data_IF_639252864094
#
_entry.id   IF_639252864094
#
_cell.length_a   1.000
_cell.length_b   1.000
_cell.length_c   1.000
_cell.angle_alpha   90.00
_cell.angle_beta   90.00
_cell.angle_gamma   90.00
#
_symmetry.space_group_name_H-M   'P 1'
#
loop_
_entity.id
_entity.type
_entity.pdbx_description
1 polymer ?
#
# COMPACT_ATOMS: atom_id res chain seq x y z
N UNK A 1 14.65 17.05 -10.26
CA UNK A 1 15.02 17.03 -8.57
C UNK A 1 15.91 16.02 -8.55
N UNK A 2 17.04 15.87 -8.08
CA UNK A 2 18.05 15.08 -8.23
C UNK A 2 17.56 13.73 -7.46
N UNK A 3 18.01 12.47 -8.31
CA UNK A 3 17.75 10.91 -7.81
C UNK A 3 18.11 10.53 -6.43
N UNK A 4 18.84 11.31 -5.89
CA UNK A 4 19.23 10.93 -4.62
C UNK A 4 17.78 11.01 -3.52
N UNK A 5 17.10 12.23 -3.88
CA UNK A 5 16.60 12.98 -2.81
C UNK A 5 15.41 12.15 -2.61
N UNK A 6 14.63 10.95 -3.01
CA UNK A 6 13.48 10.63 -2.50
C UNK A 6 13.99 9.72 -1.84
N UNK A 7 15.35 8.91 -1.91
CA UNK A 7 15.87 7.83 -1.03
C UNK A 7 16.12 8.45 0.09
N UNK A 8 16.82 9.57 0.45
CA UNK A 8 17.23 10.27 1.34
C UNK A 8 16.17 10.39 2.62
N UNK A 9 14.51 11.09 1.91
CA UNK A 9 13.57 11.15 2.78
C UNK A 9 13.24 10.22 2.91
N UNK A 10 12.94 8.75 2.61
CA UNK A 10 12.55 7.48 2.77
C UNK A 10 12.81 7.05 3.67
N UNK A 11 14.95 7.15 3.96
CA UNK A 11 15.86 6.77 5.07
C UNK A 11 15.75 7.41 6.17
N UNK A 12 15.37 8.70 5.74
CA UNK A 12 14.52 9.03 7.61
C UNK A 12 13.72 8.58 7.65
N UNK A 13 12.34 8.52 7.04
CA UNK A 13 11.40 7.64 7.90
C UNK A 13 11.46 6.25 8.25
N UNK A 14 12.34 5.76 7.63
CA UNK A 14 12.55 4.50 8.36
C UNK A 14 13.67 4.01 9.71
N UNK A 15 14.76 5.73 9.50
CA UNK A 15 15.25 4.77 10.64
C UNK A 15 14.87 5.87 12.01
N UNK A 16 13.64 6.46 11.82
CA UNK A 16 12.38 6.04 12.81
C UNK A 16 12.37 4.97 13.64
N UNK A 17 12.19 3.55 12.71
CA UNK A 17 11.59 2.25 13.08
C UNK A 17 13.30 1.44 12.86
N UNK A 18 14.18 2.16 13.54
CA UNK A 18 15.55 1.65 13.54
C UNK A 18 16.12 0.74 12.06
N UNK A 19 15.33 1.26 10.72
CA UNK A 19 15.64 0.38 9.53
C UNK A 19 16.21 1.19 8.66
N UNK A 20 17.83 0.90 8.32
CA UNK A 20 18.56 1.28 7.09
C UNK A 20 17.92 1.18 5.89
N UNK A 21 17.00 2.16 5.13
CA UNK A 21 16.80 1.73 4.07
C UNK A 21 17.95 1.33 2.81
N UNK A 22 19.11 1.88 2.81
CA UNK A 22 20.17 1.06 1.93
C UNK A 22 20.92 0.42 2.07
N UNK A 23 20.05 -0.93 2.70
CA UNK A 23 20.54 -2.35 3.59
C UNK A 23 19.43 -2.99 2.49
N UNK A 24 17.98 -2.41 1.80
CA UNK A 24 17.53 -3.30 0.61
C UNK A 24 18.45 -3.09 -1.19
N UNK A 25 17.70 -4.62 -1.55
CA UNK A 25 18.30 -5.03 -3.03
C UNK A 25 17.85 -3.39 -3.37
N UNK A 26 19.18 -3.01 -4.57
CA UNK A 26 19.36 -1.85 -5.36
C UNK A 26 18.06 -2.06 -6.69
N UNK A 27 17.49 -3.01 -6.67
CA UNK A 27 16.29 -3.28 -7.35
C UNK A 27 15.00 -2.53 -6.77
N UNK A 28 15.07 -2.57 -5.88
CA UNK A 28 13.89 -1.90 -4.57
C UNK A 28 14.04 -0.36 -4.56
N UNK A 29 14.89 -0.17 -4.45
CA UNK A 29 15.46 1.31 -4.33
C UNK A 29 15.18 1.72 -5.54
N UNK A 30 15.73 1.54 -7.09
CA UNK A 30 14.71 1.92 -8.50
C UNK A 30 13.58 1.62 -8.42
N UNK A 31 12.91 0.91 -8.51
CA UNK A 31 11.28 0.58 -8.36
C UNK A 31 10.94 1.85 -7.47
N UNK A 32 10.94 2.27 -6.01
CA UNK A 32 10.55 3.46 -5.11
C UNK A 32 11.22 4.93 -5.91
N UNK A 33 11.90 5.01 -6.73
CA UNK A 33 12.79 5.82 -7.23
C UNK A 33 11.78 6.46 -8.38
N UNK A 34 11.33 5.60 -9.28
CA UNK A 34 10.44 5.31 -10.67
C UNK A 34 9.26 5.78 -10.16
N UNK A 35 8.78 5.50 -8.72
CA UNK A 35 7.37 5.83 -8.81
C UNK A 35 7.17 6.94 -8.00
N UNK A 36 8.05 7.65 -7.60
CA UNK A 36 8.13 8.95 -7.31
C UNK A 36 8.26 10.06 -8.42
N UNK A 37 9.33 9.79 -9.46
CA UNK A 37 8.96 10.32 -10.96
C UNK A 37 8.11 10.29 -11.20
N UNK A 38 6.83 9.54 -11.43
CA UNK A 38 6.03 8.76 -12.49
C UNK A 38 4.32 8.96 -11.76
N UNK A 39 4.71 9.04 -10.25
CA UNK A 39 3.11 8.91 -9.77
C UNK A 39 3.25 9.62 -8.34
N UNK A 40 2.14 9.57 -7.74
CA UNK A 40 1.87 10.03 -6.75
C UNK A 40 2.11 8.85 -4.99
N UNK A 41 2.57 7.54 -5.72
CA UNK A 41 2.24 6.60 -4.77
C UNK A 41 3.18 6.96 -3.68
N UNK A 42 5.08 7.55 -3.75
CA UNK A 42 5.59 7.88 -2.47
C UNK A 42 4.82 8.89 -1.49
N UNK A 43 4.33 9.95 -2.35
CA UNK A 43 4.07 10.59 -1.50
C UNK A 43 2.52 10.38 -0.75
N UNK A 44 1.95 9.23 -1.08
CA UNK A 44 1.17 8.25 -0.80
C UNK A 44 0.93 7.52 0.92
N UNK A 45 2.81 7.24 0.41
CA UNK A 45 3.48 6.27 1.64
C UNK A 45 3.95 7.00 2.86
N UNK A 46 4.32 8.51 2.94
CA UNK A 46 4.63 9.13 3.18
C UNK A 46 3.63 9.56 3.93
N UNK A 47 2.68 10.14 3.77
CA UNK A 47 1.64 10.17 4.22
C UNK A 47 1.16 9.42 5.32
N UNK A 48 0.47 8.24 4.78
CA UNK A 48 0.62 6.72 5.87
C UNK A 48 1.50 6.78 6.93
N UNK A 49 2.64 6.88 6.85
CA UNK A 49 3.56 6.43 7.74
C UNK A 49 3.29 8.08 8.84
N UNK A 50 3.76 9.13 7.94
CA UNK A 50 2.95 10.13 8.94
C UNK A 50 1.57 10.30 9.78
N UNK A 51 0.95 9.56 9.25
CA UNK A 51 -0.65 9.27 10.06
C UNK A 51 -0.50 8.36 11.09
N UNK A 52 0.64 7.16 10.95
CA UNK A 52 0.95 6.32 11.85
C UNK A 52 1.85 6.68 12.83
N UNK A 53 2.89 7.49 12.29
CA UNK A 53 3.65 8.17 13.69
C UNK A 53 1.97 8.69 14.48
N UNK A 54 1.60 9.20 13.80
CA UNK A 54 0.52 10.25 14.73
C UNK A 54 0.03 9.68 15.64
N UNK A 55 -0.22 8.24 15.36
CA UNK A 55 -1.12 7.40 16.55
C UNK A 55 -0.30 6.60 17.30
N UNK A 56 0.90 6.55 17.14
CA UNK A 56 2.32 5.75 18.35
C UNK A 56 2.05 6.93 18.76
N UNK A 57 2.31 8.53 18.79
CA UNK A 57 2.34 9.37 20.03
C UNK A 57 0.39 9.62 20.53
N UNK A 58 -0.37 9.02 20.04
CA UNK A 58 -1.79 9.07 20.42
C UNK A 58 -1.65 8.30 21.77
N UNK A 59 -1.46 7.00 21.06
CA UNK A 59 -1.31 5.77 22.24
C UNK A 59 -0.40 6.12 23.39
N UNK A 60 1.05 6.30 23.18
CA UNK A 60 1.82 7.26 24.38
C UNK A 60 1.42 8.19 25.43
N UNK A 61 0.42 8.85 24.73
CA UNK A 61 -0.47 9.70 25.42
C UNK A 61 -1.81 9.53 26.56
N UNK A 62 -1.89 8.86 25.67
CA UNK A 62 -3.84 8.06 26.33
C UNK A 62 -3.70 6.60 26.20
N UNK A 63 -3.35 5.95 25.73
CA UNK A 63 -3.39 3.85 25.70
C UNK A 63 -2.06 3.62 26.39
N UNK A 64 -0.84 4.10 27.38
CA UNK A 64 0.18 3.10 27.79
C UNK A 64 0.13 2.00 28.12
N UNK A 65 -1.08 1.14 28.43
CA UNK A 65 -1.48 -0.34 28.30
C UNK A 65 -1.05 -1.03 26.91
N UNK A 66 -1.42 -0.50 26.16
CA UNK A 66 -1.55 -0.69 24.80
C UNK A 66 -0.73 0.08 23.41
N UNK A 67 0.34 0.22 24.05
CA UNK A 67 1.06 1.03 23.30
C UNK A 67 1.65 -0.34 21.73
N UNK A 68 2.26 0.45 20.83
CA UNK A 68 2.84 -0.24 20.12
C UNK A 68 4.03 -0.16 20.03
N UNK A 69 4.48 -1.55 20.03
CA UNK A 69 5.86 -2.09 20.40
C UNK A 69 6.87 -2.09 19.07
N UNK A 70 8.23 -2.06 19.30
CA UNK A 70 9.18 -1.43 18.21
C UNK A 70 8.97 -2.62 17.28
N UNK A 71 8.46 -3.77 17.21
CA UNK A 71 8.11 -4.83 16.25
C UNK A 71 6.88 -4.53 15.05
N UNK A 72 5.89 -4.14 15.67
CA UNK A 72 4.26 -3.49 15.49
C UNK A 72 4.26 -2.07 14.27
N UNK A 73 5.61 -1.30 15.30
CA UNK A 73 6.07 0.38 14.70
C UNK A 73 6.67 0.41 13.59
N UNK A 74 8.01 -0.44 13.68
CA UNK A 74 8.35 -1.34 12.32
C UNK A 74 7.72 -1.92 11.47
N UNK A 75 6.92 -2.71 11.64
CA UNK A 75 5.76 -3.39 10.81
C UNK A 75 4.98 -2.72 10.00
N UNK A 76 4.19 -1.86 10.86
CA UNK A 76 3.44 -0.64 10.40
C UNK A 76 3.95 0.47 9.30
N UNK A 77 5.10 0.93 9.61
CA UNK A 77 5.80 1.98 8.91
C UNK A 77 6.31 1.33 7.70
N UNK A 78 7.19 0.20 7.71
CA UNK A 78 7.83 -0.29 6.52
C UNK A 78 6.63 -1.14 5.58
N UNK A 79 5.57 -1.71 6.10
CA UNK A 79 4.49 -2.22 5.28
C UNK A 79 3.69 -1.04 4.83
N UNK A 80 3.81 0.54 4.88
CA UNK A 80 3.41 1.29 4.42
C UNK A 80 4.16 2.05 3.31
N UNK A 81 5.29 1.99 3.71
CA UNK A 81 6.67 2.45 2.79
C UNK A 81 6.54 1.46 1.48
N UNK A 82 6.07 0.21 1.56
CA UNK A 82 6.55 -0.92 0.66
C UNK A 82 5.10 -1.51 -0.02
N UNK A 83 3.72 -1.04 0.96
CA UNK A 83 2.97 -1.39 0.21
C UNK A 83 2.18 -1.98 -1.46
N UNK A 84 2.93 -0.66 -1.75
CA UNK A 84 2.14 -0.12 -3.51
C UNK A 84 3.53 -0.21 -4.76
N UNK A 85 4.65 -0.90 -3.83
CA UNK A 85 5.90 -0.97 -4.33
C UNK A 85 5.78 -1.72 -5.90
N UNK A 86 4.72 -3.16 -5.98
CA UNK A 86 4.36 -3.71 -6.83
C UNK A 86 3.48 -2.96 -7.98
N UNK A 87 3.22 -1.54 -7.61
CA UNK A 87 2.76 -0.95 -8.87
C UNK A 87 3.52 -0.64 -9.93
N UNK A 88 4.60 -1.08 -9.72
CA UNK A 88 6.52 -0.99 -10.85
C UNK A 88 6.14 -2.75 -11.88
N UNK A 89 5.12 -3.48 -11.56
CA UNK A 89 5.02 -4.44 -12.22
C UNK A 89 5.50 -5.55 -11.65
N UNK A 90 5.94 -7.07 -12.11
CA UNK A 90 6.53 -8.37 -11.83
C UNK A 90 8.04 -8.10 -11.87
N UNK A 91 8.35 -9.25 -10.68
CA UNK A 91 9.96 -8.58 -9.94
C UNK A 91 10.77 -8.75 -11.49
N UNK A 92 10.18 -9.91 -12.52
CA UNK A 92 11.23 -9.38 -13.48
C UNK A 92 11.05 -8.38 -14.83
N UNK A 93 10.25 -8.04 -14.51
CA UNK A 93 10.03 -6.28 -15.33
C UNK A 93 11.26 -5.50 -15.56
N UNK A 94 11.95 -5.54 -16.76
CA UNK A 94 13.00 -4.21 -17.47
C UNK A 94 12.53 -3.37 -17.06
N UNK A 95 13.36 -2.56 -17.34
CA UNK A 95 13.37 -0.74 -17.19
C UNK A 95 11.58 -0.32 -17.69
N UNK A 96 12.21 -0.91 -19.17
CA UNK A 96 11.07 0.18 -20.06
C UNK A 96 9.41 -0.31 -19.76
N UNK A 97 9.37 -1.91 -19.58
CA UNK A 97 8.57 -2.84 -18.88
C UNK A 97 7.50 -2.03 -17.64
N UNK A 98 8.54 -1.87 -16.43
CA UNK A 98 8.32 -0.78 -15.02
C UNK A 98 7.49 0.35 -15.61
N UNK A 99 8.39 1.07 -16.10
CA UNK A 99 7.87 2.52 -16.84
C UNK A 99 6.50 2.65 -17.23
N UNK A 100 6.30 1.52 -17.97
CA UNK A 100 4.54 1.01 -18.54
C UNK A 100 3.79 0.76 -17.49
N UNK A 101 4.41 0.11 -16.59
CA UNK A 101 3.26 -0.36 -16.30
C UNK A 101 2.60 0.57 -15.04
N UNK A 102 3.88 1.38 -14.42
CA UNK A 102 3.77 2.88 -13.77
C UNK A 102 3.21 3.90 -14.05
N UNK A 103 2.88 4.29 -15.53
CA UNK A 103 2.63 4.62 -16.27
C UNK A 103 0.76 4.62 -15.77
N UNK A 104 0.30 3.44 -16.37
CA UNK A 104 -0.64 2.63 -16.05
C UNK A 104 -1.33 3.44 -15.00
N UNK A 105 -0.49 2.74 -13.54
CA UNK A 105 -0.85 3.04 -12.25
C UNK A 105 -1.37 4.38 -12.18
N UNK A 106 -0.37 5.38 -13.00
CA UNK A 106 -0.44 7.02 -12.76
C UNK A 106 -1.83 7.76 -13.14
N UNK A 107 -2.75 6.73 -13.80
CA UNK A 107 -3.76 7.37 -14.24
C UNK A 107 -4.56 7.64 -13.47
N UNK A 108 -5.67 8.29 -12.30
CA UNK A 108 -6.39 8.56 -11.69
C UNK A 108 -7.60 8.83 -12.63
N UNK A 109 -8.50 8.50 -11.00
CA UNK A 109 -10.17 8.76 -11.53
C UNK A 109 -10.63 8.14 -12.70
N UNK A 110 -10.17 6.69 -12.67
CA UNK A 110 -10.52 5.86 -14.02
C UNK A 110 -11.66 5.46 -13.86
N UNK A 111 -12.61 5.44 -14.68
CA UNK A 111 -14.55 6.06 -14.21
C UNK A 111 -15.04 4.43 -14.15
N UNK A 112 -14.62 3.48 -15.27
CA UNK A 112 -14.70 2.43 -15.20
C UNK A 112 -13.74 0.94 -15.34
N UNK A 113 -13.45 0.51 -14.13
CA UNK A 113 -12.73 -0.11 -13.69
C UNK A 113 -12.67 -1.88 -14.27
N UNK A 114 -13.93 -1.95 -14.98
CA UNK A 114 -14.10 -3.27 -15.44
C UNK A 114 -13.77 -3.04 -16.61
N UNK A 115 -13.39 -1.64 -17.44
CA UNK A 115 -13.28 -1.62 -18.88
C UNK A 115 -11.87 -2.90 -18.72
N UNK A 116 -11.68 -3.30 -20.48
CA UNK A 116 -10.35 -4.10 -20.93
C UNK A 116 -9.17 -2.76 -20.48
N UNK A 117 -8.05 -3.56 -20.13
CA UNK A 117 -6.68 -2.51 -20.51
C UNK A 117 -6.50 -2.48 -21.65
N UNK A 118 -6.96 -3.15 -22.69
CA UNK A 118 -7.03 -2.42 -24.27
C UNK A 118 -7.46 -1.00 -24.24
N UNK A 119 -8.72 -0.91 -23.84
CA UNK A 119 -9.62 0.16 -24.09
C UNK A 119 -8.92 1.44 -22.75
N UNK A 120 -8.65 0.45 -21.73
CA UNK A 120 -8.19 1.83 -21.11
C UNK A 120 -7.28 2.34 -21.59
N UNK A 121 -6.12 1.50 -22.40
CA UNK A 121 -4.89 1.96 -23.38
C UNK A 121 -5.21 3.06 -24.07
N UNK A 122 -6.08 2.32 -24.91
CA UNK A 122 -6.58 3.66 -25.95
C UNK A 122 -7.36 4.53 -25.58
N UNK A 123 -7.90 5.06 -24.49
CA UNK A 123 -8.75 6.20 -23.68
C UNK A 123 -7.26 6.92 -22.92
N UNK A 124 -6.46 6.47 -22.40
CA UNK A 124 -5.67 7.31 -21.45
C UNK A 124 -4.14 7.88 -22.60
N UNK A 125 -3.70 6.53 -23.94
CA UNK A 125 -2.36 6.76 -24.00
C UNK A 125 -2.74 6.80 -25.73
N UNK A 126 -3.63 7.53 -26.29
CA UNK A 126 -3.80 6.90 -27.40
C UNK A 126 -2.77 7.19 -28.83
N UNK A 127 -1.69 7.99 -28.66
CA UNK A 127 -0.64 8.24 -29.41
C UNK A 127 0.02 7.01 -29.54
N UNK A 128 0.32 6.01 -28.45
CA UNK A 128 1.04 4.63 -28.93
C UNK A 128 0.04 3.34 -28.01
N UNK A 129 -1.44 3.33 -27.92
CA UNK A 129 -1.86 2.34 -27.76
C UNK A 129 -1.41 1.11 -27.76
N UNK A 130 -1.66 0.93 -29.28
CA UNK A 130 -1.09 -0.24 -30.04
C UNK A 130 -0.05 -1.37 -29.31
N UNK A 131 1.18 -0.24 -29.07
CA UNK A 131 2.54 -0.39 -28.82
C UNK A 131 2.49 -0.95 -27.56
N UNK A 132 1.97 0.42 -26.73
CA UNK A 132 1.51 -0.40 -25.36
C UNK A 132 0.54 -1.47 -24.93
N UNK A 133 0.11 -1.88 -25.58
CA UNK A 133 -0.91 -3.30 -25.59
C UNK A 133 0.36 -4.40 -25.88
N UNK A 134 1.07 -4.04 -26.60
CA UNK A 134 1.77 -5.17 -27.46
C UNK A 134 2.93 -5.80 -26.04
N UNK A 135 3.84 -4.62 -25.87
CA UNK A 135 4.42 -4.64 -24.62
C UNK A 135 3.79 -4.94 -23.00
N UNK A 136 2.45 -4.76 -22.57
CA UNK A 136 1.92 -5.25 -21.88
C UNK A 136 1.93 -6.97 -22.69
N UNK A 137 1.06 -6.94 -23.29
CA UNK A 137 0.85 -8.84 -23.56
C UNK A 137 2.37 -9.46 -23.55
N UNK A 138 3.56 -8.57 -23.88
CA UNK A 138 5.03 -9.40 -23.77
C UNK A 138 5.15 -9.82 -22.43
N UNK A 139 4.54 -9.05 -20.90
CA UNK A 139 5.21 -9.17 -19.76
C UNK A 139 4.40 -10.63 -19.28
N UNK A 140 3.24 -11.21 -20.56
CA UNK A 140 1.90 -12.30 -20.36
C UNK A 140 1.63 -12.17 -19.61
N UNK A 141 0.47 -10.52 -19.63
CA UNK A 141 -0.52 -10.43 -19.43
C UNK A 141 -1.39 -10.28 -20.19
N UNK A 142 -2.92 -10.39 -20.16
CA UNK A 142 -4.04 -10.17 -20.83
C UNK A 142 -4.42 -9.12 -20.81
N UNK A 143 -4.22 -8.38 -22.26
CA UNK A 143 -4.83 -6.67 -22.13
C UNK A 143 -6.62 -7.11 -22.77
N UNK A 144 -7.27 -8.25 -22.09
CA UNK A 144 -8.73 -8.37 -22.42
C UNK A 144 -8.50 -8.29 -20.89
N UNK A 145 -7.73 -8.80 -19.76
CA UNK A 145 -8.43 -8.71 -18.54
C UNK A 145 -8.74 -7.26 -18.08
N UNK A 146 -9.64 -7.33 -17.15
CA UNK A 146 -10.39 -5.92 -16.33
C UNK A 146 -9.04 -4.93 -15.58
N UNK A 147 -9.08 -3.89 -16.03
CA UNK A 147 -8.20 -2.43 -15.19
C UNK A 147 -8.28 -3.39 -13.46
N UNK A 148 -9.60 -3.43 -13.05
CA UNK A 148 -9.92 -4.33 -11.50
C UNK A 148 -8.61 -5.37 -11.68
N UNK A 149 -8.44 -6.16 -12.29
CA UNK A 149 -7.98 -7.31 -11.94
C UNK A 149 -6.07 -6.96 -12.30
N UNK A 150 -5.87 -6.54 -13.58
CA UNK A 150 -4.59 -5.75 -13.08
C UNK A 150 -3.92 -4.69 -12.23
N UNK A 151 -4.88 -3.48 -11.73
CA UNK A 151 -4.56 -3.51 -10.47
C UNK A 151 -4.52 -4.16 -9.40
N UNK A 152 -5.60 -5.34 -9.02
CA UNK A 152 -4.87 -6.20 -8.06
C UNK A 152 -3.72 -6.98 -7.73
N UNK A 153 -3.59 -7.02 -9.08
CA UNK A 153 -1.88 -7.87 -9.16
C UNK A 153 -1.02 -7.23 -7.97
N UNK A 154 -1.16 -5.80 -8.10
CA UNK A 154 0.40 -5.19 -7.36
C UNK A 154 0.60 -5.63 -6.00
N UNK A 155 -0.70 -6.21 -5.77
CA UNK A 155 -0.14 -7.20 -4.40
C UNK A 155 0.71 -8.58 -3.77
N UNK A 156 0.64 -8.67 -5.40
CA UNK A 156 1.47 -9.96 -5.18
C UNK A 156 2.60 -9.51 -6.21
N UNK A 157 2.81 -8.68 -6.95
CA UNK A 157 3.74 -8.21 -7.38
C UNK A 157 4.71 -7.66 -6.25
N UNK A 158 4.22 -6.91 -5.09
CA UNK A 158 5.03 -6.49 -3.71
C UNK A 158 5.64 -7.54 -3.29
N UNK A 159 4.61 -8.57 -3.07
CA UNK A 159 5.32 -9.45 -2.54
C UNK A 159 6.91 -10.20 -2.83
N UNK A 160 6.28 -10.58 -3.88
CA UNK A 160 6.95 -11.50 -4.97
C UNK A 160 9.24 -9.99 -4.70
N UNK A 161 8.47 -9.21 -4.89
CA UNK A 161 9.36 -7.93 -5.34
C UNK A 161 10.55 -8.00 -3.73
N UNK A 162 9.64 -7.44 -2.72
CA UNK A 162 10.61 -7.28 -1.25
C UNK A 162 11.01 -8.57 -0.64
N UNK A 163 10.05 -9.91 -0.73
CA UNK A 163 10.74 -11.25 0.01
C UNK A 163 11.88 -11.54 -1.07
N UNK A 164 12.43 -11.41 0.40
CA UNK A 164 14.21 -11.67 0.19
C UNK A 164 15.04 -10.68 0.16
N UNK A 165 14.38 -9.40 -0.26
CA UNK A 165 15.33 -8.42 -0.60
C UNK A 165 15.44 -7.05 -0.29
N UNK A 166 16.06 -7.79 1.13
CA UNK A 166 16.44 -6.97 2.58
C UNK A 166 15.19 -6.48 3.23
N UNK A 167 14.10 -6.63 2.72
CA UNK A 167 12.83 -5.92 3.84
C UNK A 167 12.49 -6.51 5.10
N UNK A 168 12.35 -6.48 5.85
CA UNK A 168 12.21 -7.43 7.51
C UNK A 168 10.93 -8.22 7.15
N UNK A 169 11.20 -9.67 7.18
CA UNK A 169 9.79 -10.30 6.67
C UNK A 169 7.94 -10.00 7.40
N UNK A 170 8.28 -9.21 8.83
CA UNK A 170 7.17 -9.04 9.19
C UNK A 170 6.43 -7.75 8.13
N UNK A 171 7.40 -7.08 7.59
CA UNK A 171 6.93 -5.81 7.15
C UNK A 171 6.59 -6.40 5.31
N UNK A 172 7.27 -7.43 5.34
CA UNK A 172 6.79 -8.29 3.76
C UNK A 172 5.31 -8.10 3.76
N UNK A 173 4.59 -8.86 5.31
CA UNK A 173 3.53 -9.53 5.23
C UNK A 173 2.56 -8.34 5.38
N UNK A 174 2.90 -7.11 5.87
CA UNK A 174 1.85 -5.94 6.10
C UNK A 174 1.99 -5.61 4.66
N UNK A 175 3.13 -5.21 4.42
CA UNK A 175 2.57 -4.78 2.55
C UNK A 175 2.20 -5.70 1.92
N UNK A 176 2.48 -6.70 1.59
CA UNK A 176 1.38 -7.72 0.45
C UNK A 176 0.12 -7.75 0.76
N UNK A 177 -0.51 -7.93 2.17
CA UNK A 177 -1.63 -8.17 2.67
C UNK A 177 -2.21 -6.53 2.75
N UNK A 178 -1.90 -5.70 2.44
CA UNK A 178 -2.67 -4.23 2.52
C UNK A 178 -4.34 -3.96 1.72
N UNK A 179 -4.74 -5.24 0.85
CA UNK A 179 -5.80 -5.14 0.09
C UNK A 179 -6.63 -6.39 0.48
N UNK A 180 -6.26 -7.14 1.70
CA UNK A 180 -7.13 -8.03 2.18
C UNK A 180 -8.29 -7.71 2.71
N UNK A 181 -9.02 -6.42 3.10
CA UNK A 181 -10.02 -5.93 3.41
C UNK A 181 -11.08 -6.17 1.70
N UNK A 182 -10.24 -5.85 0.83
CA UNK A 182 -10.52 -6.11 -0.44
C UNK A 182 -10.80 -7.70 -0.90
N UNK A 183 -10.55 -8.55 -0.35
CA UNK A 183 -10.39 -9.99 -0.23
C UNK A 183 -9.28 -10.21 -1.46
N UNK A 184 -8.66 -9.77 -1.15
CA UNK A 184 -6.73 -9.89 -2.20
C UNK A 184 -6.07 -10.39 -1.57
N UNK A 185 -5.80 -11.29 -1.59
CA UNK A 185 -4.13 -12.46 -0.34
C UNK A 185 -3.34 -12.97 -0.90
N UNK A 186 -2.72 -12.26 -1.39
CA UNK A 186 -1.58 -13.07 -2.35
C UNK A 186 -1.15 -14.33 -2.04
N UNK A 187 -0.83 -15.04 -3.08
CA UNK A 187 -0.54 -16.44 -2.60
C UNK A 187 -1.16 -17.10 -1.30
N UNK A 188 -1.89 -16.61 -0.83
CA UNK A 188 -2.83 -17.03 0.12
C UNK A 188 -2.03 -17.41 1.25
N UNK A 189 -1.47 -16.05 1.72
CA UNK A 189 -0.20 -15.75 2.26
C UNK A 189 -0.97 -15.93 3.99
N UNK A 190 -2.59 -14.82 3.92
CA UNK A 190 -3.01 -15.26 5.12
C UNK A 190 -4.05 -15.91 5.07
N UNK A 191 -3.99 -17.57 6.48
CA UNK A 191 -5.07 -18.77 6.53
C UNK A 191 -6.58 -18.02 6.78
N UNK A 192 -7.73 -19.19 7.20
CA UNK A 192 -8.56 -18.74 7.25
C UNK A 192 -9.00 -18.57 8.61
N UNK A 193 -7.52 -19.24 9.53
CA UNK A 193 -7.49 -19.32 10.92
C UNK A 193 -6.68 -17.45 11.39
N UNK A 194 -6.55 -16.57 10.80
CA UNK A 194 -5.69 -15.77 11.05
C UNK A 194 -4.47 -15.51 10.89
N UNK A 195 -3.78 -16.87 10.19
CA UNK A 195 -2.14 -16.96 10.87
C UNK A 195 -1.66 -17.45 9.30
N UNK A 196 -0.12 -16.70 9.56
CA UNK A 196 0.57 -17.17 8.21
C UNK A 196 0.85 -18.14 7.59
N UNK A 197 0.18 -18.51 6.16
CA UNK A 197 1.01 -19.90 6.45
C UNK A 197 2.40 -20.35 5.87
N UNK A 198 3.20 -19.16 5.37
CA UNK A 198 4.63 -18.89 5.28
C UNK A 198 5.21 -18.42 6.50
N UNK A 199 6.55 -18.39 6.88
CA UNK A 199 7.19 -17.37 8.01
C UNK A 199 7.88 -16.28 7.21
N UNK A 200 6.97 -15.02 8.52
CA UNK A 200 7.45 -13.92 8.25
C UNK A 200 8.04 -13.16 9.14
N UNK A 201 9.11 -14.23 9.76
CA UNK A 201 9.83 -13.61 11.27
C UNK A 201 9.48 -13.99 12.53
N UNK A 202 9.52 -12.64 13.11
CA UNK A 202 8.60 -13.42 14.31
C UNK A 202 6.90 -13.10 14.17
N UNK A 203 6.55 -12.31 13.32
CA UNK A 203 4.90 -12.74 12.77
C UNK A 203 4.44 -13.85 12.37
N UNK A 204 3.70 -14.45 12.90
CA UNK A 204 2.99 -15.31 13.45
C UNK A 204 1.31 -15.13 12.56
N UNK A 205 1.02 -14.37 12.61
CA UNK A 205 -0.88 -14.17 12.01
C UNK A 205 -1.21 -12.80 11.74
N UNK A 206 -2.01 -12.70 11.01
CA UNK A 206 -2.52 -11.59 10.37
C UNK A 206 -3.41 -10.81 11.94
N UNK A 207 -2.01 -9.79 12.12
CA UNK A 207 -2.80 -8.98 13.48
C UNK A 207 -3.06 -7.36 13.36
N UNK A 208 -2.91 -7.27 14.57
CA UNK A 208 -3.23 -5.26 14.72
C UNK A 208 -2.29 -4.34 13.68
N UNK A 209 -0.85 -5.06 13.56
CA UNK A 209 0.02 -4.28 12.04
C UNK A 209 -0.50 -4.28 11.26
N UNK A 210 -0.46 -5.40 10.37
CA UNK A 210 -1.04 -5.64 9.05
C UNK A 210 -2.55 -4.95 8.94
N UNK A 211 -3.27 -4.96 9.69
CA UNK A 211 -4.59 -4.19 10.10
C UNK A 211 -4.77 -2.58 9.74
N UNK A 212 -3.94 -1.95 10.85
CA UNK A 212 -3.67 -1.02 10.78
C UNK A 212 -3.05 -0.47 9.03
N UNK A 213 -2.13 -1.48 8.04
CA UNK A 213 -1.46 -0.71 7.16
C UNK A 213 -2.74 -0.83 6.48
N UNK A 214 -4.16 -1.59 6.53
CA UNK A 214 -5.08 -1.81 5.33
C UNK A 214 -5.77 -0.26 5.76
N UNK A 215 -6.15 -0.24 6.57
CA UNK A 215 -6.69 1.12 7.13
C UNK A 215 -6.49 2.47 6.63
N UNK A 216 -4.96 2.35 7.46
CA UNK A 216 -4.25 3.53 6.51
C UNK A 216 -3.84 3.93 5.01
N UNK A 217 -3.85 2.70 4.30
CA UNK A 217 -3.84 2.51 2.74
C UNK A 217 -5.30 3.28 2.48
N UNK A 218 -6.27 3.25 2.90
CA UNK A 218 -7.70 3.13 2.78
C UNK A 218 -8.36 4.61 3.28
N UNK A 219 -7.83 4.67 4.28
CA UNK A 219 -8.19 6.38 4.56
C UNK A 219 -7.40 6.70 4.02
N UNK A 220 -6.16 6.96 3.48
CA UNK A 220 -5.54 7.91 2.40
C UNK A 220 -6.41 8.32 1.23
N UNK A 221 -6.28 6.75 0.47
CA UNK A 221 -7.00 6.52 -1.06
C UNK A 221 -7.93 7.20 -0.68
N UNK A 222 -8.99 7.24 0.28
CA UNK A 222 -10.25 7.71 -0.15
C UNK A 222 -10.14 9.47 0.71
N UNK A 223 -9.26 9.91 0.92
CA UNK A 223 -9.23 11.14 1.36
C UNK A 223 -8.64 11.92 0.35
N UNK A 224 -7.35 11.29 -0.51
CA UNK A 224 -6.84 11.56 -2.17
C UNK A 224 -7.39 11.42 -2.86
N UNK A 225 -7.62 10.58 -3.26
CA UNK A 225 -8.30 10.17 -4.59
C UNK A 225 -9.67 10.52 -4.57
N UNK A 226 -10.26 9.68 -3.71
CA UNK A 226 -11.69 9.60 -3.89
C UNK A 226 -12.44 11.39 -2.98
N UNK A 227 -11.56 12.12 -2.89
CA UNK A 227 -11.70 13.25 -2.14
C UNK A 227 -12.59 13.49 -1.25
N UNK A 228 -13.08 12.66 -0.29
CA UNK A 228 -14.00 12.55 0.68
C UNK A 228 -13.32 13.20 2.09
N UNK A 229 -14.60 14.06 2.78
CA UNK A 229 -14.12 14.65 3.74
C UNK A 229 -13.85 13.78 4.60
N UNK A 230 -13.20 13.95 6.11
CA UNK A 230 -12.55 13.00 6.91
C UNK A 230 -13.77 12.15 7.18
N UNK A 231 -14.64 12.82 8.01
CA UNK A 231 -16.54 11.87 8.21
C UNK A 231 -17.12 11.26 7.52
N UNK A 232 -16.68 11.28 5.73
CA UNK A 232 -16.92 10.44 4.45
C UNK A 232 -16.05 9.29 4.83
N UNK A 233 -14.85 9.84 4.73
CA UNK A 233 -13.79 8.18 4.86
C UNK A 233 -14.02 7.25 6.42
N UNK A 234 -14.00 8.19 6.98
CA UNK A 234 -14.76 6.85 8.06
C UNK A 234 -15.81 6.29 8.41
N UNK A 235 -16.50 7.32 7.49
CA UNK A 235 -18.04 6.44 7.71
C UNK A 235 -17.44 5.09 6.84
N UNK A 236 -17.38 5.44 5.00
CA UNK A 236 -16.56 4.44 4.38
C UNK A 236 -16.49 2.98 5.03
N UNK A 237 -14.83 3.50 5.31
CA UNK A 237 -14.43 2.05 6.33
C UNK A 237 -15.48 1.73 7.26
N UNK A 238 -16.10 2.32 8.27
CA UNK A 238 -16.69 1.51 9.22
C UNK A 238 -18.28 0.51 8.68
N UNK A 239 -18.85 1.36 7.14
CA UNK A 239 -19.68 0.82 6.26
C UNK A 239 -18.92 -0.18 5.26
N UNK A 240 -17.79 -0.23 4.88
CA UNK A 240 -17.24 -1.56 4.13
C UNK A 240 -16.82 -2.43 5.32
N UNK A 241 -16.07 -2.46 6.47
CA UNK A 241 -16.22 -3.16 7.79
C UNK A 241 -17.22 -3.92 7.98
N UNK A 242 -17.96 -3.23 7.89
CA UNK A 242 -19.83 -4.14 8.79
C UNK A 242 -20.10 -4.90 7.42
N UNK A 243 -20.21 -4.90 6.02
CA UNK A 243 -20.37 -5.65 4.53
C UNK A 243 -19.38 -6.50 4.42
N UNK A 244 -18.34 -6.39 5.38
CA UNK A 244 -16.95 -7.43 4.89
C UNK A 244 -17.29 -8.78 5.68
N UNK A 245 -17.31 -9.64 4.64
CA UNK A 245 -17.89 -11.41 5.22
C UNK A 245 -16.65 -11.86 6.18
N UNK A 246 -15.11 -11.11 6.09
CA UNK A 246 -14.34 -11.74 7.09
C UNK A 246 -14.50 -11.02 8.13
N UNK A 247 -13.90 -9.53 7.86
CA UNK A 247 -13.87 -8.91 8.97
C UNK A 247 -15.23 -8.63 9.43
N UNK A 248 -16.73 -8.49 9.02
CA UNK A 248 -17.73 -8.22 10.33
C UNK A 248 -17.13 -8.31 11.63
N UNK A 249 -17.40 -7.06 12.71
CA UNK A 249 -17.38 -7.22 14.10
C UNK A 249 -15.90 -7.76 14.40
N UNK A 250 -15.03 -7.77 13.66
CA UNK A 250 -13.74 -7.29 14.09
C UNK A 250 -12.93 -6.30 14.71
N UNK A 251 -13.22 -6.30 16.49
CA UNK A 251 -12.59 -4.95 17.53
C UNK A 251 -12.03 -4.29 17.22
N UNK A 252 -10.61 -4.85 16.53
CA UNK A 252 -9.89 -4.44 16.67
C UNK A 252 -9.94 -3.86 15.49
N UNK A 253 -9.77 -3.96 14.02
CA UNK A 253 -10.01 -3.02 12.79
C UNK A 253 -11.19 -1.82 13.28
N UNK A 254 -12.67 -1.86 14.33
CA UNK A 254 -13.33 -0.96 14.74
C UNK A 254 -12.55 -0.32 15.43
N UNK A 255 -11.58 -0.66 16.27
CA UNK A 255 -10.97 0.25 17.59
C UNK A 255 -9.58 1.34 16.50
N UNK A 256 -9.05 0.03 15.58
CA UNK A 256 -8.20 1.30 14.75
C UNK A 256 -8.99 2.39 14.17
N UNK A 257 -10.10 2.04 13.24
CA UNK A 257 -11.06 3.13 12.54
C UNK A 257 -11.27 4.41 13.05
N UNK A 258 -11.66 4.06 14.48
CA UNK A 258 -12.03 4.95 15.62
C UNK A 258 -10.49 6.01 16.01
N UNK A 259 -9.44 5.09 16.42
CA UNK A 259 -8.27 5.92 16.70
C UNK A 259 -7.72 6.56 15.42
N UNK A 260 -8.06 6.34 14.00
CA UNK A 260 -8.16 7.30 13.26
C UNK A 260 -9.09 8.34 12.72
N UNK A 261 -9.91 8.09 13.29
CA UNK A 261 -10.97 9.01 13.69
C UNK A 261 -10.50 10.61 14.44
N UNK A 262 -9.89 9.96 15.62
CA UNK A 262 -9.18 11.21 16.74
C UNK A 262 -8.07 11.75 16.13
N UNK A 263 -7.43 10.94 15.49
CA UNK A 263 -5.90 11.17 15.28
C UNK A 263 -5.84 12.31 13.72
N UNK A 264 -6.81 11.92 12.78
CA UNK A 264 -6.89 12.67 11.42
C UNK A 264 -7.65 13.93 12.20
N UNK A 265 -9.18 13.67 12.54
CA UNK A 265 -9.55 14.55 12.84
C UNK A 265 -9.19 15.79 13.75
N UNK A 266 -8.26 15.58 14.55
CA UNK A 266 -7.57 16.90 15.70
C UNK A 266 -6.66 17.52 14.28
N UNK A 267 -6.40 17.04 13.35
CA UNK A 267 -5.62 17.58 12.39
C UNK A 267 -6.00 18.63 11.54
N UNK A 268 -7.63 18.26 11.28
CA UNK A 268 -8.22 18.83 10.22
C UNK A 268 -9.12 19.82 10.69
N UNK A 269 -8.66 20.06 12.42
CA UNK A 269 -9.19 21.81 12.57
C UNK A 269 -8.18 22.83 12.56
N UNK A 270 -7.77 23.71 12.01
CA UNK A 270 -7.18 24.87 11.85
C UNK A 270 -7.11 25.10 13.63
N UNK A 271 -5.94 25.07 14.14
CA UNK A 271 -5.75 25.89 15.26
C UNK A 271 -6.30 27.63 15.59
N UNK A 272 -7.02 27.80 15.71
CA UNK A 272 -7.87 29.12 15.67
C UNK A 272 -7.01 30.41 15.55
#
# INVERSE_FOLDING_TARGET
MARGGVIERLSLICSNVGFDLRDVDADVLSRLELLAERSQTVADLERMATLAFGLFRYYDANRPHELFDELEQRTIVLGCLFSDIGKTGPKRATGPERQLIVDMFSVEAVEDVMQPVRTFMARYFPDDADERVHRFEALGLDADMPMRALWNLHTSWTLEIIDGAGVPAEAVAAAATHHLLDDINPESIVGADDRFTRGFGANTCFDRSEKLVIILDKYDALRRRGRLSHAKAVAWLRERLENNARFRGDRELETLIADIDVVAGARAVPSS
#
